data_IF_916558831629
#
_entry.id   IF_916558831629
#
_cell.length_a   1.000
_cell.length_b   1.000
_cell.length_c   1.000
_cell.angle_alpha   90.00
_cell.angle_beta   90.00
_cell.angle_gamma   90.00
#
_symmetry.space_group_name_H-M   'P 1'
#
loop_
_entity.id
_entity.type
_entity.pdbx_description
1 polymer ?
#
# COMPACT_ATOMS: atom_id res chain seq x y z
N UNK A 1 3.95 3.59 4.01
CA UNK A 1 2.75 3.09 3.54
C UNK A 1 1.82 1.77 4.27
N UNK A 2 3.71 0.68 4.79
CA UNK A 2 3.05 -0.02 5.59
C UNK A 2 3.41 -0.31 6.87
N UNK A 3 2.30 -0.07 7.63
CA UNK A 3 2.26 0.03 9.57
C UNK A 3 3.54 -0.43 9.95
N UNK A 4 4.52 -0.11 10.92
CA UNK A 4 5.70 -0.48 11.74
C UNK A 4 6.59 -0.86 10.80
N UNK A 5 6.58 -0.44 9.04
CA UNK A 5 8.18 -0.69 8.70
C UNK A 5 8.99 0.52 8.17
N UNK A 6 9.85 0.23 9.18
CA UNK A 6 11.53 1.34 9.54
C UNK A 6 12.28 1.52 8.38
N UNK A 7 11.86 1.17 7.16
CA UNK A 7 12.96 0.70 6.06
C UNK A 7 12.82 1.86 5.52
N UNK A 8 14.31 2.05 4.89
CA UNK A 8 14.48 3.20 4.22
C UNK A 8 14.41 3.05 2.56
N UNK A 9 15.14 1.92 2.04
CA UNK A 9 15.20 2.04 0.69
C UNK A 9 14.26 1.48 0.22
N UNK A 10 13.09 2.00 -0.34
CA UNK A 10 11.65 2.27 -1.07
C UNK A 10 11.79 2.05 -2.33
N UNK A 11 10.67 1.60 -3.19
CA UNK A 11 10.56 1.43 -4.23
C UNK A 11 8.73 2.05 -4.37
N UNK A 12 8.35 3.19 -5.50
CA UNK A 12 7.57 3.55 -5.99
C UNK A 12 6.47 2.87 -6.75
N UNK A 13 5.48 2.67 -6.24
CA UNK A 13 4.59 1.46 -7.19
C UNK A 13 3.19 1.68 -6.92
N UNK A 14 2.02 1.16 -7.58
CA UNK A 14 1.00 1.18 -7.70
C UNK A 14 0.50 0.66 -6.26
N UNK A 15 -0.58 1.22 -5.73
CA UNK A 15 -1.41 0.89 -4.24
C UNK A 15 -2.71 -0.51 -5.13
N UNK A 16 -3.45 0.32 -5.91
CA UNK A 16 -3.64 -0.62 -6.56
C UNK A 16 -3.19 -0.97 -8.14
N UNK A 17 -2.89 -2.95 -8.09
CA UNK A 17 -2.23 -3.21 -9.48
C UNK A 17 -2.68 -2.80 -10.36
N UNK A 18 -1.73 -2.64 -11.73
CA UNK A 18 -2.18 -2.05 -13.38
C UNK A 18 -2.61 -3.22 -13.47
N UNK A 19 -2.62 -4.18 -13.28
CA UNK A 19 -2.36 -5.45 -14.03
C UNK A 19 -4.02 -5.67 -13.62
N UNK A 20 -4.68 -5.26 -12.83
CA UNK A 20 -5.56 -5.17 -12.17
C UNK A 20 -7.01 -4.45 -12.48
N UNK A 21 -6.72 -3.33 -13.11
CA UNK A 21 -7.23 -2.05 -13.73
C UNK A 21 -7.04 -0.60 -12.98
N UNK A 22 -5.88 -1.17 -12.45
CA UNK A 22 -5.17 0.50 -11.07
C UNK A 22 -5.03 1.45 -12.11
N UNK A 23 -5.04 3.13 -11.83
CA UNK A 23 -5.00 3.75 -12.94
C UNK A 23 -3.26 4.09 -12.56
N UNK A 24 -2.91 4.15 -13.68
CA UNK A 24 -1.43 5.04 -13.75
C UNK A 24 -1.40 6.85 -13.33
N UNK A 25 -1.83 6.73 -12.27
CA UNK A 25 -1.70 8.41 -11.53
C UNK A 25 -0.95 8.38 -9.76
N UNK A 26 -0.72 9.69 -9.67
CA UNK A 26 0.23 9.54 -8.42
C UNK A 26 -0.45 9.48 -7.57
N UNK A 27 -1.89 9.51 -7.59
CA UNK A 27 -3.15 9.38 -6.17
C UNK A 27 -2.87 7.73 -5.68
N UNK A 28 -2.05 6.88 -6.70
CA UNK A 28 -2.82 5.31 -7.16
C UNK A 28 -1.33 5.31 -6.64
N UNK A 29 -0.17 5.62 -6.14
CA UNK A 29 1.02 5.55 -5.74
C UNK A 29 1.47 5.14 -4.43
N UNK A 30 2.28 4.50 -4.12
CA UNK A 30 3.21 4.67 -2.32
C UNK A 30 4.69 4.21 -2.49
N UNK A 31 5.36 4.78 -1.49
CA UNK A 31 6.46 4.17 -1.25
C UNK A 31 6.25 3.00 -0.53
N UNK A 32 7.12 1.47 -0.59
CA UNK A 32 7.16 0.17 -0.05
C UNK A 32 8.59 -0.24 -0.09
N UNK A 33 8.94 -1.33 1.31
CA UNK A 33 10.39 -1.76 0.87
C UNK A 33 10.26 -2.84 0.19
N UNK A 34 11.15 -3.31 -0.96
CA UNK A 34 11.19 -4.19 -1.88
C UNK A 34 10.06 -5.64 -0.94
N UNK A 35 10.41 -6.17 0.41
CA UNK A 35 9.03 -7.22 0.79
C UNK A 35 8.31 -6.64 0.62
N UNK A 36 7.47 -5.59 1.07
CA UNK A 36 6.18 -5.31 1.38
C UNK A 36 5.73 -4.89 0.01
N UNK A 37 6.55 -4.30 -0.75
CA UNK A 37 6.09 -4.02 -2.57
C UNK A 37 5.30 -5.24 -3.05
N UNK A 38 6.30 -6.78 -2.43
CA UNK A 38 5.80 -7.83 -3.32
C UNK A 38 4.54 -8.31 -2.43
N UNK A 39 4.82 -8.38 -0.96
CA UNK A 39 3.57 -9.01 -0.41
C UNK A 39 2.13 -7.60 -0.34
N UNK A 40 1.87 -6.82 -1.15
CA UNK A 40 0.82 -6.34 -0.86
C UNK A 40 -0.39 -7.13 -2.20
N UNK A 41 0.52 -7.65 -2.75
CA UNK A 41 -0.32 -8.41 -4.27
C UNK A 41 -1.28 -9.80 -3.41
N UNK A 42 -1.02 -10.15 -2.30
CA UNK A 42 -1.65 -11.30 -1.30
C UNK A 42 -2.81 -10.98 -0.77
N UNK A 43 -3.60 -10.07 -1.38
CA UNK A 43 -5.09 -9.57 -0.90
C UNK A 43 -5.26 -8.83 -0.03
N UNK A 44 -3.88 -8.02 0.13
CA UNK A 44 -3.98 -6.67 1.05
C UNK A 44 -4.09 -5.52 0.48
N UNK A 45 -5.34 -4.43 1.33
CA UNK A 45 -5.65 -3.74 0.21
C UNK A 45 -4.94 -2.00 0.87
N UNK A 46 -4.25 -1.25 0.09
CA UNK A 46 -3.69 -0.07 0.73
C UNK A 46 -4.34 1.15 0.00
N UNK A 47 -4.75 2.30 0.80
CA UNK A 47 -4.76 3.31 -0.07
C UNK A 47 -4.62 4.42 0.86
N UNK A 48 -4.62 5.70 0.81
CA UNK A 48 -4.67 6.86 1.06
C UNK A 48 -5.80 7.64 1.11
N UNK A 49 -6.26 7.91 2.37
CA UNK A 49 -7.50 8.97 2.54
C UNK A 49 -7.23 10.17 1.69
N UNK A 50 -8.28 11.62 1.53
CA UNK A 50 -8.36 12.67 1.50
C UNK A 50 -7.07 13.55 2.18
N UNK A 51 -7.27 13.04 4.17
CA UNK A 51 -6.40 13.81 4.95
C UNK A 51 -4.44 13.08 4.68
N UNK A 52 -4.59 12.53 4.20
CA UNK A 52 -3.26 11.75 3.52
C UNK A 52 -3.22 10.41 4.40
N UNK A 53 -3.97 9.41 5.38
CA UNK A 53 -3.43 9.10 6.07
C UNK A 53 -3.57 7.34 5.10
N UNK A 54 -2.65 6.86 5.50
CA UNK A 54 -2.65 5.34 4.97
C UNK A 54 -3.53 4.37 5.87
N UNK A 55 -3.97 3.65 4.78
CA UNK A 55 -5.22 2.69 5.64
C UNK A 55 -4.72 1.43 4.76
N UNK A 56 -4.23 0.19 5.54
CA UNK A 56 -4.14 -1.12 4.77
C UNK A 56 -4.66 -2.14 5.64
N UNK A 57 -5.32 -2.85 4.99
CA UNK A 57 -6.10 -3.70 5.14
C UNK A 57 -5.43 -5.10 5.11
N UNK A 58 -5.74 -6.02 6.00
CA UNK A 58 -5.58 -7.75 5.56
C UNK A 58 -6.35 -8.25 4.67
N UNK A 59 -6.15 -9.08 4.32
CA UNK A 59 -7.22 -10.04 3.33
C UNK A 59 -8.31 -10.31 4.02
N UNK A 60 -8.65 -10.55 5.10
CA UNK A 60 -9.79 -10.73 5.96
C UNK A 60 -10.82 -10.02 6.16
N UNK A 61 -10.48 -8.13 5.68
CA UNK A 61 -10.98 -6.82 5.42
C UNK A 61 -10.54 -6.51 6.94
N UNK A 62 -9.94 -6.44 8.05
CA UNK A 62 -9.81 -6.04 8.82
C UNK A 62 -7.92 -5.11 9.02
N UNK A 63 -8.38 -3.72 9.61
CA UNK A 63 -7.83 -3.01 9.15
C UNK A 63 -6.00 -3.49 10.02
N UNK A 64 -5.20 -2.92 9.57
CA UNK A 64 -3.97 -2.85 10.21
C UNK A 64 -3.79 -1.80 10.65
N UNK A 65 -3.67 -1.84 12.32
CA UNK A 65 -3.94 -0.22 13.24
C UNK A 65 -2.99 0.79 12.61
N UNK A 66 -3.14 2.19 11.99
CA UNK A 66 -1.97 2.56 11.94
C UNK A 66 -1.63 3.01 13.25
N UNK A 67 0.00 2.40 13.43
CA UNK A 67 0.59 3.10 14.77
C UNK A 67 0.80 5.06 14.46
#
# INVERSE_FOLDING_TARGET
>A
LWPGCGHHHTHNDHTDPWGTGGHTELANTGPLCPRHNRYKTRGYRTWRDPHGHWHTYRPDGTEIAAA
#
